data_IF_658851437490
#
_entry.id   IF_658851437490
#
_cell.length_a   1.000
_cell.length_b   1.000
_cell.length_c   1.000
_cell.angle_alpha   90.00
_cell.angle_beta   90.00
_cell.angle_gamma   90.00
#
_symmetry.space_group_name_H-M   'P 1'
#
loop_
_entity.id
_entity.type
_entity.pdbx_description
1 polymer ?
#
# COMPACT_ATOMS: atom_id res chain seq x y z
N UNK A 1 -4.97 -12.80 11.70
CA UNK A 1 -6.76 -12.46 11.26
C UNK A 1 -6.40 -11.30 10.26
N UNK A 2 -5.98 -9.99 9.68
CA UNK A 2 -5.57 -9.20 8.95
C UNK A 2 -4.86 -9.96 7.60
N UNK A 3 -3.33 -10.21 8.52
CA UNK A 3 -2.28 -10.84 7.55
C UNK A 3 -2.86 -12.03 6.68
N UNK A 4 -3.32 -13.31 7.48
CA UNK A 4 -3.93 -13.89 7.24
C UNK A 4 -5.17 -13.98 5.63
N UNK A 5 -5.77 -13.33 6.25
CA UNK A 5 -6.73 -12.47 5.14
C UNK A 5 -6.25 -11.91 3.82
N UNK A 6 -5.39 -10.95 3.94
CA UNK A 6 -4.23 -10.11 3.02
C UNK A 6 -3.81 -11.44 2.16
N UNK A 7 -3.49 -12.40 2.56
CA UNK A 7 -2.33 -13.75 2.37
C UNK A 7 -3.69 -14.81 1.49
N UNK A 8 -4.41 -14.73 2.13
CA UNK A 8 -5.80 -15.32 1.45
C UNK A 8 -6.34 -14.84 0.23
N UNK A 9 -6.53 -13.24 -0.27
CA UNK A 9 -7.09 -13.06 -1.19
C UNK A 9 -5.85 -12.61 -2.01
N UNK A 10 -4.21 -12.41 -1.30
CA UNK A 10 -3.41 -12.31 -2.42
C UNK A 10 -3.00 -13.55 -3.64
N UNK A 11 -3.23 -15.16 -2.91
CA UNK A 11 -3.71 -16.08 -3.33
C UNK A 11 -4.24 -16.47 -4.41
N UNK A 12 -5.56 -16.02 -3.93
CA UNK A 12 -6.67 -15.84 -5.34
C UNK A 12 -6.59 -15.22 -6.71
N UNK A 13 -5.45 -14.41 -6.51
CA UNK A 13 -5.03 -13.23 -7.67
C UNK A 13 -4.74 -13.94 -8.57
N UNK A 14 -4.89 -13.49 -10.19
CA UNK A 14 -4.18 -13.88 -11.40
C UNK A 14 -3.08 -12.56 -11.55
N UNK A 15 -2.04 -12.51 -10.48
CA UNK A 15 -1.15 -11.57 -10.41
C UNK A 15 0.42 -12.00 -10.38
N UNK A 16 1.74 -11.06 -10.50
CA UNK A 16 2.48 -11.84 -9.90
C UNK A 16 2.98 -10.94 -8.97
N UNK A 17 2.53 -9.65 -8.37
CA UNK A 17 2.83 -8.77 -7.36
C UNK A 17 1.24 -8.20 -7.06
N UNK A 18 1.37 -7.93 -5.73
CA UNK A 18 0.18 -7.19 -4.79
C UNK A 18 0.38 -6.37 -3.93
N UNK A 19 -0.11 -5.18 -4.10
CA UNK A 19 -0.21 -3.95 -2.98
C UNK A 19 -1.22 -3.75 -2.08
N UNK A 20 -1.40 -4.11 -0.89
CA UNK A 20 -2.54 -3.95 -0.17
C UNK A 20 -2.45 -2.08 0.53
N UNK A 21 -3.78 -1.84 0.02
CA UNK A 21 -4.38 -0.14 -0.10
C UNK A 21 -5.47 -0.36 1.02
N UNK A 22 -5.64 1.04 1.63
CA UNK A 22 -6.71 1.07 2.55
C UNK A 22 -7.73 2.12 2.03
N UNK A 23 -8.67 2.39 1.69
CA UNK A 23 -9.94 3.07 1.46
C UNK A 23 -9.64 4.42 2.19
N UNK A 24 -9.59 5.55 2.04
CA UNK A 24 -9.42 6.98 2.53
C UNK A 24 -10.18 7.77 3.56
N UNK A 25 -11.74 7.23 3.09
CA UNK A 25 -12.35 7.63 3.89
C UNK A 25 -12.74 6.60 5.17
N UNK A 26 -11.88 5.32 5.25
CA UNK A 26 -11.86 4.57 6.49
C UNK A 26 -10.94 5.31 7.60
N UNK A 27 -9.58 5.39 6.74
CA UNK A 27 -8.75 5.96 8.04
C UNK A 27 -9.11 7.21 8.07
N UNK A 28 -9.26 8.15 7.13
CA UNK A 28 -10.01 9.37 7.44
C UNK A 28 -11.00 9.42 9.24
N UNK A 29 -12.22 8.20 9.03
CA UNK A 29 -12.99 8.47 10.27
C UNK A 29 -12.17 7.58 11.46
N UNK A 30 -11.31 6.82 11.02
CA UNK A 30 -10.62 5.97 12.58
C UNK A 30 -9.72 6.50 12.85
N UNK A 31 -8.99 7.44 12.26
CA UNK A 31 -7.64 8.42 12.82
C UNK A 31 -8.22 10.01 11.78
N UNK A 32 -8.70 10.84 12.56
CA UNK A 32 -9.54 11.90 11.57
C UNK A 32 -8.00 12.74 11.88
N UNK A 33 -7.08 13.01 12.91
CA UNK A 33 -6.15 14.11 13.24
C UNK A 33 -5.10 13.56 12.06
N UNK A 34 -4.85 12.10 11.79
CA UNK A 34 -3.68 11.66 11.00
C UNK A 34 -3.18 12.46 9.97
N UNK A 35 -2.07 13.07 9.39
CA UNK A 35 -1.49 13.86 8.09
C UNK A 35 -0.59 12.52 7.87
N UNK A 36 -1.42 11.96 6.84
CA UNK A 36 -0.72 10.69 5.92
C UNK A 36 -1.02 11.11 4.76
N UNK A 37 0.53 10.12 3.80
CA UNK A 37 0.46 10.20 2.54
C UNK A 37 -0.98 9.55 1.86
N UNK A 38 -2.10 10.55 0.95
CA UNK A 38 -3.09 10.13 -0.03
C UNK A 38 -2.89 10.22 -1.21
N UNK A 39 -3.20 8.62 -1.74
CA UNK A 39 -2.95 8.60 -3.22
C UNK A 39 -4.17 8.88 -4.07
N UNK A 40 -4.53 10.39 -4.56
CA UNK A 40 -5.78 10.23 -4.90
C UNK A 40 -5.89 10.21 -6.81
N UNK A 41 -6.74 9.42 -6.51
CA UNK A 41 -7.40 8.74 -8.01
C UNK A 41 -9.02 9.66 -8.25
N UNK A 42 -9.17 9.21 -9.89
CA UNK A 42 -10.41 9.35 -9.89
C UNK A 42 -11.86 8.79 -9.27
N UNK A 43 -12.33 9.81 -8.89
CA UNK A 43 -13.42 9.28 -7.56
C UNK A 43 -12.93 8.55 -6.47
N UNK A 44 -11.47 7.88 -6.56
CA UNK A 44 -11.56 7.56 -5.34
C UNK A 44 -10.08 7.90 -4.93
N UNK A 45 -9.55 7.59 -3.40
CA UNK A 45 -8.52 7.85 -2.68
C UNK A 45 -8.29 6.36 -1.43
N UNK A 46 -6.56 6.48 -1.58
CA UNK A 46 -6.34 5.43 -1.00
C UNK A 46 -5.05 5.62 -0.27
N UNK A 47 -4.82 5.19 0.85
CA UNK A 47 -3.95 4.98 1.60
C UNK A 47 -3.20 3.79 1.19
N UNK A 48 -1.91 3.52 1.19
CA UNK A 48 -0.88 2.29 1.26
C UNK A 48 -1.05 1.96 2.79
N UNK A 49 -0.93 0.49 2.66
CA UNK A 49 -0.24 -0.05 4.02
C UNK A 49 1.16 -0.35 3.77
N UNK A 50 1.48 -1.28 4.86
CA UNK A 50 2.63 -1.72 4.97
C UNK A 50 2.54 -3.48 4.15
N UNK A 51 1.67 -3.90 3.75
CA UNK A 51 1.00 -5.68 3.12
C UNK A 51 1.25 -5.64 1.84
N UNK A 52 2.64 -6.34 1.44
CA UNK A 52 2.85 -6.66 -0.09
C UNK A 52 2.99 -8.37 -0.16
N UNK A 53 2.36 -8.75 -1.58
CA UNK A 53 2.65 -10.15 -1.66
C UNK A 53 3.65 -10.14 -3.50
N UNK A 54 4.45 -10.95 -3.20
CA UNK A 54 5.22 -11.30 -4.44
C UNK A 54 4.84 -12.98 -4.94
N UNK A 55 4.03 -13.03 -5.64
CA UNK A 55 3.06 -14.08 -5.95
C UNK A 55 3.79 -15.07 -7.20
N UNK A 56 4.58 -14.77 -8.46
CA UNK A 56 5.62 -15.35 -8.97
C UNK A 56 7.24 -14.40 -9.26
N UNK A 57 8.07 -15.11 -9.76
CA UNK A 57 9.39 -15.01 -9.76
C UNK A 57 9.94 -13.73 -10.35
N UNK A 58 8.18 -13.51 -11.37
CA UNK A 58 8.11 -11.94 -12.07
C UNK A 58 8.01 -11.10 -11.08
N UNK A 59 6.98 -11.15 -10.09
CA UNK A 59 6.71 -10.37 -9.12
C UNK A 59 7.81 -9.24 -8.14
N UNK A 60 9.18 -10.22 -8.12
CA UNK A 60 10.43 -9.28 -8.22
C UNK A 60 10.53 -8.09 -8.69
N UNK A 61 9.81 -8.00 -9.76
CA UNK A 61 10.77 -6.96 -10.57
C UNK A 61 9.91 -5.72 -10.02
N UNK A 62 8.62 -5.48 -8.92
CA UNK A 62 8.01 -4.50 -8.39
C UNK A 62 8.74 -3.68 -7.32
N UNK A 63 9.33 -4.63 -6.58
CA UNK A 63 10.41 -4.47 -5.81
C UNK A 63 11.92 -3.43 -6.46
N UNK A 64 12.27 -4.60 -7.33
CA UNK A 64 13.43 -3.59 -7.71
C UNK A 64 13.21 -2.13 -8.48
N UNK A 65 12.02 -2.18 -9.64
CA UNK A 65 11.33 -0.67 -9.65
C UNK A 65 11.58 0.28 -9.16
N UNK A 66 10.36 -0.46 -7.30
CA UNK A 66 10.47 0.26 -6.46
C UNK A 66 12.20 1.60 -5.88
N UNK A 67 12.88 0.64 -5.91
CA UNK A 67 13.85 0.94 -5.28
C UNK A 67 14.64 1.90 -6.86
N UNK A 68 14.60 1.68 -7.60
CA UNK A 68 14.91 2.35 -8.87
C UNK A 68 14.06 3.50 -8.50
N UNK A 69 12.96 4.14 -8.50
CA UNK A 69 12.47 5.14 -8.35
C UNK A 69 12.46 5.80 -6.91
N UNK A 70 12.77 5.08 -6.23
CA UNK A 70 13.31 5.75 -4.67
C UNK A 70 14.87 6.29 -4.99
N UNK A 71 15.60 5.77 -5.27
CA UNK A 71 16.79 6.52 -5.49
C UNK A 71 16.68 7.80 -6.58
N UNK A 72 15.85 7.53 -7.51
CA UNK A 72 15.99 8.80 -8.36
C UNK A 72 14.62 9.91 -7.50
N UNK A 73 14.02 9.71 -6.14
CA UNK A 73 13.27 10.67 -5.59
C UNK A 73 13.23 12.03 -5.68
N UNK A 74 14.85 12.64 -5.57
CA UNK A 74 14.92 13.94 -5.93
C UNK A 74 15.01 14.46 -7.43
N UNK A 75 14.97 13.69 -8.25
CA UNK A 75 15.11 13.73 -9.77
C UNK A 75 13.79 13.79 -10.71
N UNK A 76 12.12 14.41 -10.40
CA UNK A 76 11.29 14.06 -11.18
C UNK A 76 11.16 13.41 -12.79
N UNK A 77 12.17 14.20 -13.17
CA UNK A 77 11.86 14.20 -14.58
C UNK A 77 12.51 12.78 -14.98
N UNK A 78 13.05 11.77 -13.96
CA UNK A 78 13.78 10.55 -14.34
C UNK A 78 12.63 9.59 -13.71
N UNK A 79 12.21 9.51 -12.91
CA UNK A 79 10.83 8.68 -12.61
C UNK A 79 9.59 9.09 -13.56
N UNK A 80 9.65 10.55 -14.33
CA UNK A 80 8.54 10.56 -15.46
C UNK A 80 9.12 9.88 -16.51
N UNK A 81 10.09 9.59 -16.89
CA UNK A 81 10.76 8.81 -17.92
C UNK A 81 10.40 7.62 -17.80
N UNK A 82 10.55 6.54 -16.15
CA UNK A 82 10.60 5.64 -16.23
C UNK A 82 8.64 4.93 -16.36
N UNK A 83 8.09 5.69 -15.71
CA UNK A 83 6.79 5.46 -15.73
C UNK A 83 6.40 5.52 -16.46
N UNK A 84 6.60 6.76 -18.11
CA UNK A 84 5.98 7.47 -18.91
C UNK A 84 5.13 8.88 -18.77
N UNK A 85 5.26 9.85 -19.76
CA UNK A 85 4.74 10.85 -18.96
C UNK A 85 2.70 10.42 -19.08
N UNK A 86 2.38 9.46 -20.23
CA UNK A 86 0.60 9.27 -19.96
C UNK A 86 -0.05 9.10 -19.06
N UNK A 87 0.70 7.70 -18.43
CA UNK A 87 0.14 7.31 -17.29
C UNK A 87 0.32 8.37 -15.62
N UNK A 88 1.68 9.06 -15.58
CA UNK A 88 1.66 10.29 -15.06
C UNK A 88 0.86 11.46 -15.01
N UNK A 89 0.19 11.77 -16.39
CA UNK A 89 -0.11 12.74 -16.25
C UNK A 89 -1.83 12.22 -15.85
N UNK A 90 -2.38 11.37 -16.49
CA UNK A 90 -3.25 10.45 -15.99
C UNK A 90 -4.02 10.75 -14.49
N UNK A 91 -2.35 10.19 -13.68
CA UNK A 91 -2.50 10.49 -12.33
C UNK A 91 -2.76 11.74 -12.02
N UNK A 92 -1.83 12.56 -12.37
CA UNK A 92 -1.64 14.03 -11.69
C UNK A 92 -3.55 14.95 -12.25
N UNK A 93 -3.78 14.32 -13.70
CA UNK A 93 -5.04 15.11 -13.63
C UNK A 93 -6.36 14.50 -13.34
N UNK A 94 -6.02 13.36 -12.18
CA UNK A 94 -7.07 12.97 -11.89
C UNK A 94 -8.19 11.98 -12.94
N UNK A 95 -7.42 11.54 -14.23
CA UNK A 95 -8.12 10.97 -14.88
C UNK A 95 -8.27 9.32 -15.11
N UNK A 96 -6.72 8.59 -13.96
CA UNK A 96 -7.03 7.54 -14.15
C UNK A 96 -7.54 6.55 -12.18
N UNK A 97 -7.88 5.78 -12.26
CA UNK A 97 -8.24 4.68 -11.12
C UNK A 97 -7.15 4.21 -10.63
N UNK A 98 -6.94 3.46 -9.40
CA UNK A 98 -5.77 2.97 -9.12
C UNK A 98 -5.56 1.46 -9.87
N UNK A 99 -6.43 1.12 -10.87
CA UNK A 99 -5.88 -0.36 -11.34
C UNK A 99 -5.72 0.34 -12.55
N UNK A 100 -6.18 1.36 -13.29
CA UNK A 100 -5.58 1.53 -14.54
C UNK A 100 -4.10 2.18 -14.35
N UNK A 101 -3.56 2.30 -13.57
CA UNK A 101 -2.46 3.02 -12.80
C UNK A 101 -1.64 2.26 -12.29
N UNK A 102 -2.12 1.11 -11.79
CA UNK A 102 -1.05 -0.04 -11.53
C UNK A 102 -0.99 -1.03 -12.92
N UNK A 103 -1.99 -1.17 -13.64
CA UNK A 103 -1.93 -1.71 -15.21
C UNK A 103 -1.18 -1.32 -15.90
N UNK A 104 -0.71 0.08 -16.02
CA UNK A 104 0.23 0.98 -16.74
C UNK A 104 1.55 0.64 -16.28
N UNK A 105 2.04 0.88 -14.27
CA UNK A 105 2.70 0.13 -14.26
C UNK A 105 3.57 -0.84 -14.21
N UNK A 106 2.23 -1.92 -14.30
CA UNK A 106 2.39 -3.45 -14.77
C UNK A 106 3.40 -3.38 -16.14
N UNK A 107 2.74 -2.94 -17.30
CA UNK A 107 3.19 -2.61 -18.78
C UNK A 107 4.72 -1.61 -18.66
N UNK A 108 5.40 -1.36 -17.76
CA UNK A 108 6.91 -0.51 -17.25
C UNK A 108 7.51 -1.66 -17.09
N UNK A 109 7.06 -2.49 -15.82
CA UNK A 109 7.76 -3.49 -15.10
C UNK A 109 7.75 -4.78 -15.83
N UNK A 110 6.92 -5.05 -16.77
CA UNK A 110 7.11 -6.28 -17.41
C UNK A 110 6.48 -7.42 -15.84
N UNK A 111 5.18 -7.12 -15.38
CA UNK A 111 4.71 -7.93 -14.18
C UNK A 111 3.68 -7.49 -13.89
N UNK A 112 2.55 -8.60 -13.92
CA UNK A 112 1.23 -8.14 -13.44
C UNK A 112 0.95 -7.61 -12.03
N UNK A 113 0.65 -6.25 -11.93
CA UNK A 113 0.31 -6.18 -10.41
C UNK A 113 -1.50 -5.74 -10.07
N UNK A 114 -1.21 -5.94 -9.02
CA UNK A 114 -2.99 -5.72 -8.08
C UNK A 114 -3.09 -5.84 -6.99
N UNK A 115 -4.02 -4.60 -6.62
CA UNK A 115 -4.43 -4.20 -5.71
C UNK A 115 -5.23 -5.17 -4.66
N UNK A 116 -5.34 -4.80 -3.55
CA UNK A 116 -5.45 -5.68 -2.35
C UNK A 116 -6.22 -4.91 -1.77
N UNK A 117 -7.58 -4.17 -1.69
CA UNK A 117 -8.63 -3.33 -0.51
C UNK A 117 -8.35 -3.76 0.80
N UNK A 118 -7.49 -3.54 1.88
CA UNK A 118 -7.74 -3.72 3.33
C UNK A 118 -8.75 -2.96 3.87
N UNK A 119 -9.55 -3.71 4.66
CA UNK A 119 -10.78 -3.14 5.02
C UNK A 119 -10.49 -2.27 6.53
N UNK A 120 -9.16 -2.98 7.52
CA UNK A 120 -8.74 -2.63 8.42
C UNK A 120 -7.81 -1.43 8.69
N UNK A 121 -8.70 -0.01 9.42
CA UNK A 121 -7.74 1.39 9.34
C UNK A 121 -6.63 1.38 9.74
N UNK A 122 -6.20 0.54 10.59
CA UNK A 122 -4.77 0.27 10.85
C UNK A 122 -3.73 -0.50 10.33
N UNK A 123 -4.01 -0.87 8.98
CA UNK A 123 -3.39 -1.27 7.99
C UNK A 123 -2.52 -0.13 7.55
N UNK A 124 -3.22 1.04 7.50
CA UNK A 124 -2.13 2.45 6.58
C UNK A 124 -1.75 2.43 7.78
N UNK A 125 -1.55 2.38 9.35
CA UNK A 125 -0.90 2.91 9.99
C UNK A 125 0.60 2.18 9.88
N UNK A 126 1.45 2.89 10.02
CA UNK A 126 2.92 1.96 10.63
C UNK A 126 3.03 2.76 12.23
N UNK A 127 3.39 2.00 12.69
CA UNK A 127 4.08 2.01 13.53
C UNK A 127 5.96 2.58 13.55
N UNK A 128 6.15 3.37 13.48
CA UNK A 128 7.39 4.06 12.88
C UNK A 128 8.12 4.75 14.04
N UNK A 129 7.35 5.25 15.23
CA UNK A 129 8.24 5.93 16.50
C UNK A 129 8.21 5.61 17.58
N UNK A 130 9.36 5.39 18.29
CA UNK A 130 9.55 4.75 19.58
C UNK A 130 8.14 5.13 20.64
N UNK A 131 7.47 5.89 20.38
CA UNK A 131 6.45 6.69 21.02
C UNK A 131 5.32 5.42 20.96
N UNK A 132 5.34 5.01 19.54
CA UNK A 132 4.27 3.27 19.02
C UNK A 132 4.66 2.15 19.55
N UNK A 133 5.69 1.82 19.61
CA UNK A 133 6.60 0.91 20.73
C UNK A 133 5.65 0.60 22.06
N UNK A 134 6.06 1.94 22.78
CA UNK A 134 5.56 1.89 23.64
C UNK A 134 4.12 2.00 23.98
N UNK A 135 3.13 2.44 22.93
CA UNK A 135 1.77 2.61 22.95
C UNK A 135 1.40 0.99 22.67
N UNK A 136 2.01 0.09 21.72
CA UNK A 136 1.68 -1.44 21.44
C UNK A 136 2.47 -2.47 22.74
N UNK A 137 3.62 -2.11 23.52
CA UNK A 137 3.78 -2.93 24.82
C UNK A 137 3.04 -2.33 25.92
N UNK A 138 2.26 -1.07 26.31
CA UNK A 138 1.07 -1.61 26.60
C UNK A 138 -0.38 -2.08 26.75
N UNK A 139 -0.94 -1.83 24.96
CA UNK A 139 -2.07 -2.59 24.71
C UNK A 139 -1.91 -3.87 25.23
N UNK A 140 -0.92 -4.86 23.97
CA UNK A 140 -0.33 -6.06 25.06
C UNK A 140 0.18 -6.81 25.99
N UNK A 141 0.12 -5.59 27.08
CA UNK A 141 0.11 -5.77 28.91
C UNK A 141 -1.01 -5.46 29.35
N UNK A 142 -2.02 -5.07 28.96
CA UNK A 142 -3.64 -4.57 29.88
C UNK A 142 -4.16 -6.19 29.08
N UNK A 143 -4.04 -6.04 27.30
CA UNK A 143 -4.59 -7.86 26.84
C UNK A 143 -4.18 -8.99 27.93
N UNK A 144 -2.97 -9.58 28.00
CA UNK A 144 -2.77 -10.31 28.84
C UNK A 144 -3.20 -10.12 30.62
N UNK A 145 -3.02 -8.69 31.00
CA UNK A 145 -3.94 -8.37 32.51
C UNK A 145 -5.67 -8.87 32.31
N UNK A 146 -5.98 -8.78 31.41
CA UNK A 146 -7.27 -8.74 30.92
C UNK A 146 -7.90 -10.55 30.69
N UNK A 147 -7.01 -11.58 30.22
CA UNK A 147 -7.12 -12.78 30.24
C UNK A 147 -6.78 -13.41 31.64
N UNK A 148 -7.61 -13.84 32.48
CA UNK A 148 -7.92 -14.84 33.51
C UNK A 148 -7.23 -16.24 33.47
N UNK A 149 -5.89 -16.11 34.16
CA UNK A 149 -5.08 -17.40 34.18
C UNK A 149 -6.00 -18.67 34.09
N UNK A 150 -6.16 -19.69 33.24
CA UNK A 150 -6.68 -21.31 33.11
C UNK A 150 -6.01 -22.11 34.04
#
# INVERSE_FOLDING_TARGET
ALVDDFCRRAAALDADAAIGVVPWDRVRTAFPESRRTVWRFRGEAWCGSNLFALLSERGRAAPRFWQSVEADRKRPWRIARRIGLRPLLGYLLRQSDLDASLEALSKVMGCRLAKITVEEPRAAVDVDSVADRDLAEGLLRDERRASPPG
#
